data_IF_166085807665
#
_entry.id   IF_166085807665
#
_cell.length_a   1.000
_cell.length_b   1.000
_cell.length_c   1.000
_cell.angle_alpha   90.00
_cell.angle_beta   90.00
_cell.angle_gamma   90.00
#
_symmetry.space_group_name_H-M   'P 1'
#
loop_
_entity.id
_entity.type
_entity.pdbx_description
1 polymer ?
#
# COMPACT_ATOMS: atom_id res chain seq x y z
N UNK A 1 8.77 -0.52 25.57
CA UNK A 1 9.78 -1.32 24.52
C UNK A 1 9.29 -0.81 23.13
N UNK A 2 10.59 -1.10 22.48
CA UNK A 2 11.20 -0.99 21.05
C UNK A 2 10.25 -1.56 20.01
N UNK A 3 9.43 -1.23 19.22
CA UNK A 3 8.73 -2.36 18.12
C UNK A 3 9.42 -1.36 17.08
N UNK A 4 9.71 -3.17 16.07
CA UNK A 4 9.56 -2.89 14.66
C UNK A 4 8.52 -3.51 14.16
N UNK A 5 7.88 -2.60 13.13
CA UNK A 5 6.36 -2.55 12.97
C UNK A 5 6.76 -2.87 11.32
N UNK A 6 6.32 -4.45 10.97
CA UNK A 6 6.72 -4.54 9.70
C UNK A 6 5.24 -4.72 8.45
N UNK A 7 5.14 -3.81 7.29
CA UNK A 7 4.10 -3.63 6.51
C UNK A 7 5.06 -4.43 5.24
N UNK A 8 3.92 -5.48 4.41
CA UNK A 8 3.86 -5.67 3.04
C UNK A 8 3.50 -4.56 2.13
N UNK A 9 2.56 -3.52 2.63
CA UNK A 9 2.40 -2.80 1.88
C UNK A 9 3.39 -1.54 1.90
N UNK A 10 3.00 -0.24 0.65
CA UNK A 10 3.62 0.93 0.56
C UNK A 10 3.19 1.85 2.15
N UNK A 11 2.21 1.24 3.17
CA UNK A 11 1.04 2.21 4.06
C UNK A 11 0.89 1.18 5.04
N UNK A 12 0.44 1.78 6.09
CA UNK A 12 -0.52 0.70 7.08
C UNK A 12 -1.80 0.90 7.02
N UNK A 13 -2.30 -0.11 7.67
CA UNK A 13 -3.97 0.01 7.96
C UNK A 13 -4.58 -0.86 6.99
N UNK A 14 -3.82 -1.24 6.22
CA UNK A 14 -4.45 -3.04 5.64
C UNK A 14 -5.69 -3.07 5.14
N UNK A 15 -6.91 -3.58 5.09
CA UNK A 15 -7.93 -3.68 4.69
C UNK A 15 -8.91 -3.05 5.20
N UNK A 16 -8.53 -2.26 6.69
CA UNK A 16 -10.10 -1.95 7.44
C UNK A 16 -9.77 -0.24 7.03
N UNK A 17 -8.55 0.35 6.01
CA UNK A 17 -7.97 1.58 5.07
C UNK A 17 -8.94 1.55 3.77
N UNK A 18 -9.31 0.39 3.38
CA UNK A 18 -10.24 0.29 2.72
C UNK A 18 -11.79 0.31 2.58
N UNK A 19 -12.19 0.46 3.97
CA UNK A 19 -13.56 0.07 4.12
C UNK A 19 -13.99 1.80 4.09
N UNK A 20 -15.38 2.08 3.60
CA UNK A 20 -15.54 3.08 4.15
C UNK A 20 -16.66 2.83 5.41
N UNK A 21 -17.42 2.07 6.09
CA UNK A 21 -17.98 1.81 7.36
C UNK A 21 -17.47 0.94 7.82
N UNK A 22 -17.34 0.70 9.50
CA UNK A 22 -17.00 -0.27 10.13
C UNK A 22 -18.86 -1.33 10.40
N UNK A 23 -18.71 -2.34 10.18
CA UNK A 23 -19.78 -3.27 10.58
C UNK A 23 -19.21 -3.61 12.16
N UNK A 24 -20.55 -4.21 13.37
CA UNK A 24 -21.63 -3.60 12.77
C UNK A 24 -22.23 -2.09 13.35
N UNK A 25 -21.47 -1.22 13.73
CA UNK A 25 -22.03 0.19 14.21
C UNK A 25 -21.83 1.24 13.06
N UNK A 26 -21.39 1.02 11.72
CA UNK A 26 -21.35 2.10 11.10
C UNK A 26 -20.60 3.11 11.16
N UNK A 27 -19.37 3.17 11.90
CA UNK A 27 -18.86 3.78 12.20
C UNK A 27 -17.50 4.37 10.93
N UNK A 28 -17.32 5.82 10.89
CA UNK A 28 -16.45 5.93 9.56
C UNK A 28 -15.14 5.56 9.95
N UNK A 29 -14.57 4.32 9.26
CA UNK A 29 -13.59 3.52 9.18
C UNK A 29 -12.11 4.49 9.56
N UNK A 30 -12.04 5.48 8.47
CA UNK A 30 -10.94 6.31 8.50
C UNK A 30 -10.96 7.14 9.71
N UNK A 31 -12.10 7.29 10.33
CA UNK A 31 -11.80 8.25 11.16
C UNK A 31 -11.31 7.92 12.95
N UNK A 32 -11.93 6.49 12.66
CA UNK A 32 -11.17 5.61 13.44
C UNK A 32 -9.80 4.87 13.72
N UNK A 33 -9.60 4.72 11.67
CA UNK A 33 -7.77 4.15 11.72
C UNK A 33 -7.03 5.13 11.65
N UNK A 34 -7.04 6.32 11.01
CA UNK A 34 -6.56 7.48 11.00
C UNK A 34 -5.66 7.99 12.14
N UNK A 35 -6.31 8.01 13.20
CA UNK A 35 -5.46 8.60 14.68
C UNK A 35 -4.36 7.44 14.94
N UNK A 36 -4.76 6.17 14.63
CA UNK A 36 -4.19 5.22 14.81
C UNK A 36 -2.78 4.89 14.40
N UNK A 37 -2.94 5.59 12.88
CA UNK A 37 -1.75 5.29 11.84
C UNK A 37 -0.63 6.86 12.71
N UNK A 38 -1.00 8.01 12.75
CA UNK A 38 -0.80 8.75 13.07
C UNK A 38 0.17 8.48 14.36
N UNK A 39 -0.79 8.00 15.34
CA UNK A 39 0.12 7.57 16.76
C UNK A 39 1.36 6.71 16.27
N UNK A 40 1.20 5.48 15.46
CA UNK A 40 2.23 4.75 15.27
C UNK A 40 3.44 5.68 14.57
N UNK A 41 2.68 6.33 13.32
CA UNK A 41 4.00 7.12 12.69
C UNK A 41 4.72 7.83 13.65
N UNK A 42 4.35 8.38 14.59
CA UNK A 42 4.82 9.65 15.76
C UNK A 42 5.18 8.90 16.53
N UNK A 43 4.95 7.95 17.19
CA UNK A 43 5.60 7.10 18.20
C UNK A 43 7.14 7.08 18.64
N UNK A 44 7.86 7.41 19.40
CA UNK A 44 9.61 7.87 19.24
C UNK A 44 10.02 5.94 19.56
N UNK A 45 9.50 4.75 19.81
CA UNK A 45 9.63 3.47 19.87
C UNK A 45 9.20 2.65 18.88
N UNK A 46 8.65 3.07 17.92
CA UNK A 46 8.40 2.38 16.46
C UNK A 46 8.61 2.76 15.69
N UNK A 47 9.80 1.78 15.29
CA UNK A 47 10.18 2.02 13.90
C UNK A 47 9.37 1.34 12.43
N UNK A 48 8.62 1.76 11.50
CA UNK A 48 8.12 1.60 10.50
C UNK A 48 8.94 0.53 9.40
N UNK A 49 8.67 0.04 8.68
CA UNK A 49 9.29 -0.41 7.68
C UNK A 49 8.02 -0.83 6.47
N UNK A 50 7.57 -0.26 6.22
CA UNK A 50 6.70 -0.43 4.91
C UNK A 50 7.15 -0.85 3.75
N UNK A 51 6.49 -0.93 2.64
CA UNK A 51 6.44 -2.18 1.72
C UNK A 51 7.86 -2.89 1.97
N UNK A 52 7.64 -3.77 3.02
CA UNK A 52 9.03 -4.78 3.82
C UNK A 52 8.26 -5.81 3.87
N UNK A 53 8.82 -6.99 4.11
CA UNK A 53 8.22 -8.47 3.90
C UNK A 53 9.38 -8.93 4.75
N UNK A 54 8.99 -9.99 5.91
CA UNK A 54 9.69 -10.69 6.21
C UNK A 54 10.08 -12.23 5.61
N UNK A 55 11.19 -12.62 5.54
CA UNK A 55 11.56 -13.23 4.54
C UNK A 55 12.12 -14.90 5.50
N UNK A 56 12.62 -14.58 6.33
CA UNK A 56 12.88 -15.89 7.50
C UNK A 56 13.14 -15.21 9.11
N UNK A 57 12.94 -16.34 9.87
CA UNK A 57 12.95 -16.32 11.13
C UNK A 57 13.08 -17.03 11.86
N UNK A 58 14.56 -16.89 12.61
CA UNK A 58 14.91 -17.92 13.30
C UNK A 58 15.48 -18.12 14.64
N UNK A 59 16.00 -18.76 15.20
CA UNK A 59 16.16 -18.46 17.06
C UNK A 59 14.98 -19.21 17.90
N UNK A 60 14.66 -18.66 18.87
CA UNK A 60 13.68 -19.20 20.13
C UNK A 60 13.19 -17.59 20.56
N UNK A 61 12.12 -18.15 21.60
CA UNK A 61 11.63 -17.51 22.67
C UNK A 61 12.91 -16.09 23.28
N UNK A 62 12.31 -15.20 23.39
CA UNK A 62 13.76 -13.80 23.78
C UNK A 62 15.03 -13.96 22.86
N UNK A 63 15.06 -14.59 21.75
CA UNK A 63 16.25 -14.30 20.46
C UNK A 63 15.64 -14.90 19.35
N UNK A 64 14.89 -14.09 18.87
CA UNK A 64 14.41 -14.05 17.56
C UNK A 64 15.72 -13.13 16.27
N UNK A 65 15.67 -14.40 15.15
CA UNK A 65 16.58 -13.64 14.59
C UNK A 65 15.69 -13.45 12.89
N UNK A 66 15.05 -12.54 12.58
CA UNK A 66 14.09 -11.68 11.78
C UNK A 66 14.86 -11.03 10.20
N UNK A 67 14.83 -11.92 9.27
CA UNK A 67 15.25 -11.24 7.93
C UNK A 67 13.78 -10.49 7.21
N UNK A 68 14.63 -9.08 6.94
CA UNK A 68 13.32 -8.44 6.39
C UNK A 68 13.83 -7.86 5.48
N UNK A 69 13.09 -7.88 4.09
CA UNK A 69 13.18 -7.46 2.45
C UNK A 69 12.60 -6.27 2.59
N UNK A 70 13.25 -5.13 2.59
CA UNK A 70 13.29 -4.19 1.77
C UNK A 70 12.64 -4.04 0.57
N UNK A 71 11.11 -3.97 -0.27
CA UNK A 71 10.94 -3.99 -1.70
C UNK A 71 11.71 -2.46 -2.55
N UNK A 72 11.94 -2.69 -3.31
CA UNK A 72 12.25 -1.32 -4.12
C UNK A 72 11.49 -0.15 -4.77
N UNK A 73 10.71 0.65 -3.65
CA UNK A 73 10.07 1.45 -4.05
C UNK A 73 9.54 2.30 -4.92
N UNK A 74 11.29 2.50 -6.08
CA UNK A 74 11.82 3.49 -6.58
C UNK A 74 11.65 5.01 -6.43
N UNK A 75 11.40 5.15 -5.09
CA UNK A 75 11.24 6.32 -4.58
C UNK A 75 11.95 6.56 -3.44
N UNK A 76 12.97 7.44 -3.19
CA UNK A 76 13.98 7.60 -2.56
C UNK A 76 12.39 8.49 -1.13
N UNK A 77 12.13 7.54 0.05
CA UNK A 77 10.79 8.19 1.22
C UNK A 77 12.13 9.08 1.98
N UNK A 78 12.82 9.27 2.36
CA UNK A 78 13.71 10.31 2.97
C UNK A 78 13.46 11.84 2.28
N UNK A 79 13.35 12.11 1.00
CA UNK A 79 13.41 12.52 0.16
C UNK A 79 11.86 13.42 -0.24
N UNK A 80 11.21 12.04 -0.41
CA UNK A 80 9.34 12.39 -1.24
C UNK A 80 9.15 13.10 -0.11
N UNK A 81 7.85 13.94 0.19
CA UNK A 81 6.93 14.87 0.35
C UNK A 81 5.92 13.88 0.50
N UNK A 82 5.48 13.50 -0.42
CA UNK A 82 4.23 13.44 -0.45
C UNK A 82 3.11 14.24 -1.26
N UNK A 83 4.09 15.05 -2.39
CA UNK A 83 3.11 16.30 -2.73
C UNK A 83 1.94 16.18 -4.00
N UNK A 84 2.08 14.57 -4.89
CA UNK A 84 1.40 14.27 -5.68
C UNK A 84 1.78 14.35 -7.50
N UNK A 85 3.04 15.53 -7.51
CA UNK A 85 3.22 15.98 -8.76
C UNK A 85 3.26 14.77 -9.40
N UNK A 86 4.26 13.67 -9.30
CA UNK A 86 4.41 12.91 -10.04
C UNK A 86 3.64 12.34 -10.49
N UNK A 87 2.58 11.53 -10.05
CA UNK A 87 1.11 11.21 -10.21
C UNK A 87 0.62 12.01 -11.58
N UNK A 88 0.32 13.35 -11.21
CA UNK A 88 -0.53 14.01 -11.67
C UNK A 88 -0.11 13.67 -13.13
N UNK A 89 1.59 13.97 -13.47
CA UNK A 89 2.39 13.85 -14.78
C UNK A 89 2.18 12.57 -15.49
N UNK A 90 2.34 11.17 -14.81
CA UNK A 90 2.45 10.06 -15.02
C UNK A 90 1.53 9.70 -16.15
N UNK A 91 2.27 9.22 -17.35
CA UNK A 91 1.77 8.96 -18.50
C UNK A 91 0.98 7.42 -18.41
N UNK A 92 1.52 6.73 -17.37
CA UNK A 92 1.05 4.91 -17.68
C UNK A 92 -0.62 4.96 -16.67
N UNK A 93 -1.35 6.26 -17.02
CA UNK A 93 -2.93 5.92 -16.03
C UNK A 93 -3.80 4.73 -16.23
N UNK A 94 -3.06 3.56 -16.78
CA UNK A 94 -4.00 2.46 -16.71
C UNK A 94 -3.05 1.20 -16.08
N UNK A 95 -2.60 1.40 -14.91
CA UNK A 95 -2.14 0.84 -13.88
C UNK A 95 -3.08 0.01 -13.23
N UNK A 96 -3.49 -1.08 -13.10
CA UNK A 96 -4.81 -1.35 -11.81
C UNK A 96 -4.22 -1.13 -10.66
N UNK A 97 -5.28 -0.74 -10.34
CA UNK A 97 -5.54 0.27 -8.85
C UNK A 97 -5.74 -0.56 -7.51
N UNK A 98 -4.32 -1.73 -6.79
CA UNK A 98 -5.05 -2.24 -5.65
C UNK A 98 -5.71 -2.59 -4.49
N UNK A 99 -5.25 -0.61 -4.52
CA UNK A 99 -6.16 -0.66 -3.28
C UNK A 99 -7.27 -0.40 -3.01
N UNK A 100 -7.79 0.56 -4.13
CA UNK A 100 -9.19 0.36 -4.92
C UNK A 100 -9.86 -0.55 -5.52
N UNK A 101 -9.16 -2.06 -5.20
CA UNK A 101 -10.10 -3.23 -5.13
C UNK A 101 -10.27 -3.75 -6.90
N UNK A 102 -9.08 -2.94 -7.67
CA UNK A 102 -9.43 -2.99 -9.19
C UNK A 102 -10.70 -2.33 -10.01
N UNK A 103 -11.35 -1.51 -8.79
CA UNK A 103 -12.56 -0.81 -9.88
C UNK A 103 -12.27 0.70 -10.67
N UNK A 104 -11.32 1.07 -10.27
CA UNK A 104 -10.37 1.92 -11.37
C UNK A 104 -9.20 1.71 -11.74
N UNK A 105 -8.57 2.28 -12.75
CA UNK A 105 -7.13 2.51 -12.57
C UNK A 105 -6.88 3.45 -11.80
N UNK A 106 -4.90 3.46 -11.87
CA UNK A 106 -4.06 4.54 -11.05
C UNK A 106 -2.98 4.55 -12.26
N UNK A 107 -2.21 5.19 -11.59
CA UNK A 107 -0.81 5.26 -12.79
C UNK A 107 0.16 4.25 -11.69
N UNK A 108 1.72 4.43 -12.77
CA UNK A 108 2.11 3.75 -12.42
C UNK A 108 3.27 4.14 -10.98
N UNK A 109 3.23 5.43 -10.69
CA UNK A 109 3.45 6.26 -9.30
C UNK A 109 1.93 6.68 -8.98
N UNK A 110 2.40 6.42 -7.84
CA UNK A 110 1.04 6.60 -6.85
C UNK A 110 1.23 6.40 -5.60
N UNK A 111 0.45 7.11 -4.69
CA UNK A 111 0.37 7.15 -3.11
C UNK A 111 -0.96 6.95 -3.43
N UNK A 112 -1.17 5.19 -2.65
CA UNK A 112 -2.57 4.78 -2.59
C UNK A 112 -3.30 5.25 -1.82
N UNK A 113 -3.25 6.33 -1.21
CA UNK A 113 -4.60 7.04 -0.74
C UNK A 113 -4.48 8.11 -0.02
N UNK A 114 -5.33 9.34 0.28
CA UNK A 114 -4.63 10.45 1.12
C UNK A 114 -4.39 11.01 1.88
N UNK A 115 -4.79 9.90 2.88
CA UNK A 115 -4.25 9.50 4.27
C UNK A 115 -3.12 8.55 4.53
N UNK A 116 -2.36 8.32 3.66
CA UNK A 116 -1.43 6.67 3.74
C UNK A 116 -0.44 7.44 4.51
N UNK A 117 -0.16 6.50 5.09
CA UNK A 117 0.98 6.62 6.44
C UNK A 117 2.24 5.74 6.09
N UNK A 118 3.00 5.31 5.66
CA UNK A 118 3.85 6.96 5.81
C UNK A 118 3.15 7.27 4.20
N UNK A 119 2.51 8.94 3.72
CA UNK A 119 2.48 9.31 2.72
C UNK A 119 2.99 9.86 2.00
N UNK A 120 4.12 8.75 1.12
CA UNK A 120 4.99 8.36 0.12
C UNK A 120 4.40 7.75 -1.19
N UNK A 121 5.09 8.55 -2.44
CA UNK A 121 5.07 7.57 -3.65
C UNK A 121 5.51 6.39 -3.50
N UNK A 122 4.99 5.49 -4.43
CA UNK A 122 5.50 4.04 -4.81
C UNK A 122 5.75 4.10 -6.51
N UNK A 123 6.56 3.75 -7.27
CA UNK A 123 6.30 3.05 -8.43
C UNK A 123 5.96 1.52 -8.45
N UNK A 124 5.04 1.07 -9.51
CA UNK A 124 5.16 0.21 -9.77
C UNK A 124 5.68 -0.61 -10.97
N UNK A 125 6.58 -0.97 -10.68
CA UNK A 125 7.74 -1.54 -11.60
C UNK A 125 7.00 -2.13 -13.27
N UNK A 126 6.01 -3.10 -13.23
CA UNK A 126 5.37 -3.61 -14.40
C UNK A 126 4.76 -2.81 -15.06
N UNK A 127 4.15 -1.55 -14.87
CA UNK A 127 3.71 -0.72 -15.22
C UNK A 127 4.37 0.74 -15.76
N UNK A 128 5.62 0.97 -14.90
CA UNK A 128 6.32 1.84 -15.72
C UNK A 128 6.83 1.97 -16.67
N UNK A 129 7.06 2.53 -17.36
CA UNK A 129 7.50 2.68 -19.05
C UNK A 129 9.01 3.17 -18.87
N UNK A 130 9.65 3.73 -18.06
CA UNK A 130 10.84 3.63 -17.96
C UNK A 130 11.41 2.36 -17.32
N UNK A 131 11.16 1.78 -16.35
CA UNK A 131 11.57 0.51 -15.45
C UNK A 131 11.27 -0.55 -16.95
N UNK A 132 10.53 -0.61 -17.75
CA UNK A 132 9.70 -1.87 -18.49
C UNK A 132 10.34 -1.45 -20.28
N UNK A 133 10.71 -0.29 -20.79
CA UNK A 133 11.41 -0.10 -21.68
C UNK A 133 12.12 0.82 -21.47
N UNK A 134 12.23 1.87 -21.08
CA UNK A 134 13.61 2.81 -20.67
C UNK A 134 13.18 4.35 -21.44
N UNK A 135 11.83 4.04 -21.74
CA UNK A 135 11.49 5.67 -22.83
C UNK A 135 10.46 6.48 -22.35
N UNK A 136 10.62 6.65 -20.53
CA UNK A 136 10.35 7.54 -19.89
C UNK A 136 11.10 8.12 -19.05
N UNK A 137 10.63 9.19 -17.86
CA UNK A 137 11.33 9.97 -16.98
C UNK A 137 10.66 11.31 -16.58
N UNK A 138 9.23 11.06 -17.00
CA UNK A 138 8.63 12.58 -16.42
C UNK A 138 8.78 12.60 -15.08
N UNK A 139 8.32 11.83 -14.66
CA UNK A 139 8.02 12.36 -12.47
C UNK A 139 9.54 12.08 -12.28
N UNK A 140 10.81 11.88 -12.53
CA UNK A 140 11.77 12.30 -12.07
C UNK A 140 12.17 14.09 -12.33
N UNK A 141 11.61 14.40 -13.74
CA UNK A 141 11.73 15.72 -13.91
C UNK A 141 10.82 17.06 -13.38
N UNK A 142 9.67 16.10 -12.98
CA UNK A 142 8.77 17.18 -12.03
C UNK A 142 9.04 17.09 -10.39
N UNK A 143 9.73 15.94 -9.93
CA UNK A 143 10.27 15.96 -8.75
C UNK A 143 10.80 16.94 -8.12
N UNK A 144 10.14 18.02 -7.24
CA UNK A 144 10.97 19.26 -6.96
C UNK A 144 12.07 18.71 -5.54
N UNK A 145 11.89 17.57 -5.23
CA UNK A 145 12.93 16.99 -4.13
C UNK A 145 14.12 16.09 -5.04
N UNK A 146 13.77 15.59 -6.02
CA UNK A 146 14.54 14.27 -6.74
C UNK A 146 14.39 12.95 -6.03
N UNK A 147 13.25 12.77 -5.45
CA UNK A 147 13.40 11.60 -4.60
C UNK A 147 13.30 9.95 -5.43
N UNK A 148 12.70 10.35 -7.16
CA UNK A 148 13.05 9.09 -7.45
C UNK A 148 14.22 8.83 -8.24
N UNK A 149 14.62 7.31 -7.93
CA UNK A 149 15.71 6.54 -8.16
C UNK A 149 15.65 5.02 -8.53
N UNK A 150 15.40 4.93 -10.23
CA UNK A 150 14.93 4.25 -10.81
C UNK A 150 16.25 2.85 -10.47
N UNK A 151 17.51 3.25 -10.04
CA UNK A 151 18.37 2.27 -10.19
C UNK A 151 18.18 1.66 -8.63
N UNK A 152 17.17 1.84 -7.57
CA UNK A 152 16.56 1.37 -6.13
C UNK A 152 16.63 -0.41 -6.39
N UNK A 153 16.98 -0.98 -5.48
CA UNK A 153 17.01 -2.87 -5.46
C UNK A 153 16.16 -2.67 -3.98
N UNK A 154 15.80 -3.67 -4.21
CA UNK A 154 15.52 -4.60 -2.88
C UNK A 154 16.77 -4.49 -1.72
N UNK A 155 16.50 -4.82 -0.72
CA UNK A 155 17.56 -4.80 0.57
C UNK A 155 16.98 -5.70 1.42
N UNK A 156 17.69 -6.40 2.20
CA UNK A 156 17.72 -7.40 3.21
C UNK A 156 18.27 -6.70 4.38
N UNK A 157 17.67 -6.62 5.88
CA UNK A 157 18.35 -6.33 6.92
C UNK A 157 17.55 -7.60 7.87
N UNK A 158 18.71 -6.98 8.68
CA UNK A 158 18.52 -8.60 9.69
C UNK A 158 18.48 -7.96 11.16
N UNK A 159 17.70 -8.44 11.99
CA UNK A 159 17.10 -7.86 13.35
C UNK A 159 17.09 -8.78 13.99
N UNK A 160 16.94 -8.12 15.43
CA UNK A 160 17.11 -9.30 16.48
C UNK A 160 16.20 -8.65 17.23
N UNK A 161 14.60 -9.66 17.63
CA UNK A 161 13.93 -9.39 18.68
C UNK A 161 13.54 -10.19 19.52
N UNK A 162 12.99 -10.42 20.91
CA UNK A 162 12.92 -10.78 22.00
C UNK A 162 11.24 -11.89 21.46
N UNK A 163 10.57 -10.77 21.02
CA UNK A 163 9.23 -11.49 20.63
C UNK A 163 8.45 -10.71 19.36
N UNK A 164 7.46 -11.79 18.63
CA UNK A 164 6.93 -11.53 17.34
C UNK A 164 5.93 -12.13 17.46
N UNK A 165 4.73 -10.78 17.38
CA UNK A 165 3.11 -10.31 17.18
C UNK A 165 2.79 -10.99 15.30
N UNK A 166 2.29 -11.91 14.84
CA UNK A 166 1.91 -11.89 13.49
C UNK A 166 0.36 -11.30 14.21
N UNK A 167 0.29 -10.20 13.01
CA UNK A 167 -1.23 -9.78 12.94
C UNK A 167 -1.14 -9.24 11.50
N UNK A 168 -1.34 -10.15 10.75
CA UNK A 168 -1.06 -10.20 9.33
C UNK A 168 -2.51 -9.92 8.62
N UNK A 169 -3.75 -9.76 9.73
CA UNK A 169 -5.10 -9.58 8.90
C UNK A 169 -5.60 -10.79 8.19
N UNK A 170 -6.28 -10.60 7.36
CA UNK A 170 -6.74 -11.67 6.49
C UNK A 170 -7.17 -11.37 4.72
N UNK A 171 -7.40 -12.38 4.11
CA UNK A 171 -7.12 -12.14 2.71
C UNK A 171 -8.78 -12.67 2.72
N UNK A 172 -9.05 -12.13 1.71
CA UNK A 172 -10.62 -11.94 0.48
C UNK A 172 -10.57 -13.47 0.04
N UNK A 173 -11.67 -14.48 0.75
CA UNK A 173 -11.77 -15.60 -0.04
C UNK A 173 -12.35 -15.88 -1.63
N UNK A 174 -11.25 -16.45 -3.01
CA UNK A 174 -11.54 -16.63 -4.00
C UNK A 174 -12.97 -16.63 -4.30
N UNK A 175 -13.67 -15.62 -4.80
CA UNK A 175 -15.47 -15.77 -4.84
C UNK A 175 -16.10 -16.43 -6.24
N UNK A 176 -14.67 -16.46 -7.09
CA UNK A 176 -14.63 -17.22 -8.22
C UNK A 176 -15.05 -18.89 -7.92
N UNK A 177 -15.15 -19.43 -7.51
CA UNK A 177 -15.13 -21.01 -7.04
C UNK A 177 -16.61 -21.18 -6.55
N UNK A 178 -17.10 -20.12 -6.49
CA UNK A 178 -18.73 -20.44 -5.87
C UNK A 178 -19.37 -19.58 -7.71
N UNK A 179 -19.43 -20.51 -8.31
CA UNK A 179 -19.80 -20.07 -10.14
C UNK A 179 -21.83 -19.72 -9.56
N UNK A 180 -22.34 -20.18 -8.69
CA UNK A 180 -23.60 -19.98 -8.73
C UNK A 180 -23.74 -18.42 -8.63
N UNK A 181 -23.20 -17.93 -8.00
CA UNK A 181 -23.02 -16.14 -8.38
C UNK A 181 -22.80 -15.42 -9.11
N UNK A 182 -22.17 -15.73 -10.30
CA UNK A 182 -21.60 -15.81 -11.49
C UNK A 182 -20.91 -14.74 -11.76
N UNK A 183 -19.49 -14.95 -10.28
CA UNK A 183 -18.35 -13.87 -10.12
C UNK A 183 -17.77 -14.31 -11.44
N UNK A 184 -17.25 -13.05 -11.94
CA UNK A 184 -16.21 -12.53 -13.23
C UNK A 184 -16.95 -12.92 -14.71
N UNK A 185 -18.51 -13.78 -14.73
CA UNK A 185 -18.83 -13.76 -15.63
C UNK A 185 -19.91 -12.31 -15.73
N UNK A 186 -20.11 -11.87 -14.80
CA UNK A 186 -21.33 -10.56 -14.98
C UNK A 186 -20.13 -9.42 -14.07
N UNK A 187 -20.54 -8.41 -14.62
CA UNK A 187 -19.81 -7.09 -14.68
C UNK A 187 -20.61 -6.34 -13.23
N UNK A 188 -21.30 -6.37 -12.88
CA UNK A 188 -22.00 -6.28 -12.09
C UNK A 188 -22.20 -7.16 -10.91
N UNK A 189 -21.88 -7.96 -10.61
CA UNK A 189 -20.91 -8.95 -9.63
C UNK A 189 -19.95 -8.61 -9.42
N UNK A 190 -19.99 -7.99 -7.64
CA UNK A 190 -18.90 -7.18 -7.20
C UNK A 190 -18.77 -7.72 -5.91
N UNK A 191 -17.25 -8.13 -4.82
CA UNK A 191 -16.98 -8.48 -3.98
C UNK A 191 -17.55 -7.22 -3.05
N UNK A 192 -17.93 -7.61 -1.57
CA UNK A 192 -17.99 -6.35 -0.26
C UNK A 192 -16.80 -4.99 -0.50
N UNK A 193 -15.78 -5.84 -0.50
CA UNK A 193 -14.60 -4.18 -0.63
C UNK A 193 -14.58 -4.14 -1.65
N UNK A 194 -14.92 -4.18 -2.95
CA UNK A 194 -15.39 -3.38 -3.85
C UNK A 194 -16.43 -2.55 -3.62
N UNK A 195 -17.60 -2.99 -3.18
CA UNK A 195 -18.48 -2.16 -2.94
C UNK A 195 -17.87 -1.01 -1.71
N UNK A 196 -17.16 -1.41 -0.81
CA UNK A 196 -16.87 -0.45 -0.14
C UNK A 196 -16.49 0.65 -0.78
N UNK A 197 -15.39 -0.05 -1.56
CA UNK A 197 -14.59 1.27 -2.28
C UNK A 197 -15.38 2.45 -2.82
N UNK A 198 -16.48 1.43 -4.17
CA UNK A 198 -17.37 2.46 -4.31
C UNK A 198 -18.44 3.38 -3.53
N UNK A 199 -18.38 2.84 -2.24
CA UNK A 199 -19.03 3.76 -1.19
C UNK A 199 -18.12 4.91 -1.10
N UNK A 200 -16.79 4.83 -1.20
CA UNK A 200 -16.00 5.90 -0.55
C UNK A 200 -15.80 6.96 -0.60
N UNK A 201 -15.75 8.07 0.00
CA UNK A 201 -15.50 9.66 -0.62
C UNK A 201 -14.60 9.83 -1.25
N UNK A 202 -13.84 8.56 -1.22
CA UNK A 202 -12.05 8.71 -1.83
C UNK A 202 -12.14 8.17 -3.64
N UNK A 203 -13.42 7.34 -3.33
CA UNK A 203 -13.29 6.68 -4.76
C UNK A 203 -14.90 6.81 -5.23
N UNK A 204 -15.18 8.34 -5.36
CA UNK A 204 -16.69 8.52 -5.69
C UNK A 204 -17.04 7.97 -6.98
N UNK A 205 -18.63 7.87 -7.71
CA UNK A 205 -19.01 7.08 -8.53
C UNK A 205 -18.86 8.00 -9.67
N UNK A 206 -18.59 9.51 -9.49
CA UNK A 206 -18.07 10.64 -10.16
C UNK A 206 -16.71 10.63 -11.16
N UNK A 207 -15.86 9.79 -9.88
CA UNK A 207 -14.52 9.34 -10.92
C UNK A 207 -14.23 8.17 -11.53
N UNK A 208 -15.33 7.27 -12.03
CA UNK A 208 -15.44 6.07 -12.29
C UNK A 208 -16.02 6.27 -14.25
N UNK A 209 -16.29 7.18 -14.12
CA UNK A 209 -16.71 7.75 -15.74
C UNK A 209 -16.13 8.06 -16.72
#
# INVERSE_FOLDING_TARGET
LDVLLVERESHIGGKMAKLDKTFPTVDCSSCILGPKMVDVAQHPKITLMAASEVTNVSGYVGNFTVTVKKKATYVDWSKCTGCGACMDKCPAKKTPDKFNEFVGPTTAINIPFPQAIPKKATINAEFCRKLTSGKCGVCAKVCPTGAINYEMKDEEVTETVGAIVAATGYDLMDWTVYGEYGAGQYPDVITSLQYERIMSASLSLIHIS
#
